data_IF_025736089903
#
_entry.id   IF_025736089903
#
_cell.length_a   1.000
_cell.length_b   1.000
_cell.length_c   1.000
_cell.angle_alpha   90.00
_cell.angle_beta   90.00
_cell.angle_gamma   90.00
#
_symmetry.space_group_name_H-M   'P 1'
#
loop_
_entity.id
_entity.type
_entity.pdbx_description
1 polymer ?
#
# COMPACT_ATOMS: atom_id res chain seq x y z
N UNK A 1 -30.85 -0.10 2.66
CA UNK A 1 -30.02 0.78 3.03
C UNK A 1 -28.32 0.81 3.21
N UNK A 2 -27.72 1.18 1.81
CA UNK A 2 -26.54 0.72 2.48
C UNK A 2 -25.86 1.83 3.49
N UNK A 3 -25.09 1.45 4.38
CA UNK A 3 -23.88 2.45 5.35
C UNK A 3 -23.18 3.41 4.69
N UNK A 4 -23.46 4.69 4.46
CA UNK A 4 -22.71 5.40 3.84
C UNK A 4 -21.58 5.31 4.36
N UNK A 5 -20.19 4.72 4.15
CA UNK A 5 -19.02 5.06 4.82
C UNK A 5 -18.18 6.14 4.37
N UNK A 6 -17.80 7.21 5.58
CA UNK A 6 -16.73 8.36 5.15
C UNK A 6 -15.56 7.95 4.53
N UNK A 7 -15.04 9.07 4.58
CA UNK A 7 -13.68 8.81 3.46
C UNK A 7 -12.27 8.05 4.45
N UNK A 8 -11.69 6.96 4.14
CA UNK A 8 -11.13 6.83 4.87
C UNK A 8 -9.65 6.41 4.13
N UNK A 9 -8.36 7.05 5.01
CA UNK A 9 -7.09 6.41 4.37
C UNK A 9 -6.68 5.17 4.88
N UNK A 10 -6.08 3.92 4.31
CA UNK A 10 -5.81 2.91 4.32
C UNK A 10 -4.24 2.54 4.92
N UNK A 11 -3.42 1.84 6.20
CA UNK A 11 -2.50 2.00 6.77
C UNK A 11 -2.29 0.50 6.43
N UNK A 12 -1.26 -0.01 5.37
CA UNK A 12 -1.03 -1.61 5.92
C UNK A 12 0.40 -1.67 6.83
N UNK A 13 0.51 -2.47 7.20
CA UNK A 13 1.57 -3.05 8.22
C UNK A 13 2.07 -4.73 7.85
N UNK A 14 2.77 -4.63 8.17
CA UNK A 14 3.45 -6.23 8.59
C UNK A 14 3.90 -6.48 9.79
N UNK A 15 3.67 -7.70 9.88
CA UNK A 15 4.11 -8.06 11.62
C UNK A 15 4.63 -9.30 11.28
N UNK A 16 6.08 -9.10 11.56
CA UNK A 16 6.74 -10.34 11.71
C UNK A 16 6.31 -11.41 12.58
N UNK A 17 6.01 -11.53 13.46
CA UNK A 17 5.98 -12.70 14.42
C UNK A 17 4.70 -13.58 14.22
N UNK A 18 3.45 -12.70 13.78
CA UNK A 18 2.49 -13.53 13.52
C UNK A 18 2.43 -13.74 11.62
N UNK A 19 3.61 -13.40 10.85
CA UNK A 19 3.32 -13.30 9.33
C UNK A 19 2.28 -13.15 8.63
N UNK A 20 1.96 -11.59 9.20
CA UNK A 20 0.53 -11.20 9.15
C UNK A 20 -0.02 -9.82 8.05
N UNK A 21 0.17 -9.69 7.02
CA UNK A 21 -0.34 -8.36 6.59
C UNK A 21 -1.83 -7.76 7.45
N UNK A 22 -1.86 -6.37 8.09
CA UNK A 22 -2.87 -6.04 8.51
C UNK A 22 -3.28 -4.66 7.87
N UNK A 23 -4.51 -4.78 7.08
CA UNK A 23 -5.50 -3.34 6.70
C UNK A 23 -6.10 -2.76 7.55
N UNK A 24 -6.22 -1.71 8.22
CA UNK A 24 -6.42 -0.66 8.97
C UNK A 24 -7.13 0.72 8.33
N UNK A 25 -8.53 0.99 8.19
CA UNK A 25 -8.89 2.12 8.22
C UNK A 25 -8.61 2.73 9.12
N UNK A 26 -8.78 4.06 8.19
CA UNK A 26 -8.25 5.54 9.67
C UNK A 26 -8.35 6.76 9.12
N UNK A 27 -8.77 7.75 10.11
CA UNK A 27 -9.64 8.82 9.38
C UNK A 27 -8.44 9.57 8.64
N UNK A 28 -8.59 10.13 7.87
CA UNK A 28 -7.67 11.15 6.57
C UNK A 28 -6.62 11.92 7.67
N UNK A 29 -7.45 12.68 8.32
CA UNK A 29 -7.26 14.24 9.10
C UNK A 29 -6.16 13.29 10.09
N UNK A 30 -6.13 12.34 10.94
CA UNK A 30 -5.04 11.81 11.88
C UNK A 30 -4.22 11.20 11.05
N UNK A 31 -4.36 10.86 10.19
CA UNK A 31 -2.99 10.55 9.68
C UNK A 31 -2.06 11.40 9.05
N UNK A 32 -2.37 12.43 8.18
CA UNK A 32 -2.21 13.60 8.01
C UNK A 32 -0.80 14.34 8.21
N UNK A 33 -0.91 14.50 9.52
CA UNK A 33 0.21 15.10 10.36
C UNK A 33 1.12 14.18 10.95
N UNK A 34 0.80 12.12 10.70
CA UNK A 34 2.25 11.24 11.06
C UNK A 34 2.72 11.35 9.57
N UNK A 35 1.82 11.52 8.35
CA UNK A 35 2.77 11.18 7.34
C UNK A 35 3.70 12.50 6.81
N UNK A 36 3.24 13.52 7.00
CA UNK A 36 3.88 14.96 6.94
C UNK A 36 5.35 14.43 6.96
N UNK A 37 5.98 14.98 6.20
CA UNK A 37 7.40 14.39 5.43
C UNK A 37 8.47 13.52 5.47
N UNK A 38 7.28 12.30 5.59
CA UNK A 38 8.04 10.92 5.23
C UNK A 38 7.84 10.40 3.82
N UNK A 39 8.59 9.63 3.63
CA UNK A 39 8.89 8.67 2.32
C UNK A 39 7.28 8.14 2.02
N UNK A 40 6.92 9.19 0.65
CA UNK A 40 6.06 8.24 0.01
C UNK A 40 6.22 8.33 -1.46
N UNK A 41 5.52 6.77 -1.78
CA UNK A 41 6.02 6.09 -3.25
C UNK A 41 4.61 7.17 -3.91
N UNK A 42 4.80 7.98 -5.02
CA UNK A 42 3.70 8.17 -5.42
C UNK A 42 3.20 7.03 -6.81
N UNK A 43 2.28 6.63 -6.75
CA UNK A 43 1.74 5.64 -7.99
C UNK A 43 0.56 6.83 -8.67
N UNK A 44 1.11 6.94 -9.80
CA UNK A 44 -0.25 7.96 -10.60
C UNK A 44 0.12 7.03 -12.01
N UNK A 45 -1.13 6.76 -12.47
CA UNK A 45 -0.69 6.71 -14.34
C UNK A 45 -0.78 7.78 -14.89
N UNK A 46 0.01 8.12 -15.65
CA UNK A 46 0.03 9.63 -16.35
C UNK A 46 -0.63 10.13 -17.37
N UNK A 47 -1.10 8.84 -18.25
CA UNK A 47 -2.26 9.09 -19.02
C UNK A 47 -3.60 9.21 -19.15
N UNK A 48 -4.19 8.51 -18.26
CA UNK A 48 -5.88 8.46 -17.86
C UNK A 48 -6.23 8.48 -16.50
N UNK A 49 -5.48 8.07 -15.29
CA UNK A 49 -6.02 7.66 -14.42
C UNK A 49 -6.96 6.84 -13.87
N UNK A 50 -6.90 5.59 -14.61
CA UNK A 50 -7.57 4.47 -14.61
C UNK A 50 -6.89 3.35 -13.56
N UNK A 51 -7.80 3.11 -12.50
CA UNK A 51 -7.56 2.01 -11.38
C UNK A 51 -8.21 1.05 -12.11
N UNK A 52 -7.67 0.33 -12.95
CA UNK A 52 -7.72 -1.53 -13.54
C UNK A 52 -7.01 -1.98 -12.84
N UNK A 53 -7.45 -3.43 -12.94
CA UNK A 53 -6.51 -4.44 -12.69
C UNK A 53 -5.19 -4.57 -12.68
N UNK A 54 -4.32 -3.91 -13.45
CA UNK A 54 -3.36 -3.92 -13.38
C UNK A 54 -2.78 -2.79 -12.85
N UNK A 55 -2.88 -1.57 -12.43
CA UNK A 55 -3.03 -0.45 -11.53
C UNK A 55 -2.84 -1.17 -9.73
N UNK A 56 -4.22 -2.07 -10.08
CA UNK A 56 -4.18 -2.32 -9.14
C UNK A 56 -3.66 -4.01 -8.22
N UNK A 57 -2.78 -4.53 -9.36
CA UNK A 57 -1.50 -5.41 -8.93
C UNK A 57 -0.46 -5.02 -8.82
N UNK A 58 -0.12 -3.58 -9.39
CA UNK A 58 1.20 -2.74 -9.33
C UNK A 58 1.56 -1.78 -7.98
N UNK A 59 0.34 -1.32 -7.67
CA UNK A 59 0.04 -1.16 -6.29
C UNK A 59 0.36 -1.98 -4.92
N UNK A 60 -0.53 -3.35 -5.39
CA UNK A 60 0.13 -4.49 -4.42
C UNK A 60 1.27 -4.68 -4.19
N UNK A 61 2.17 -4.64 -5.37
CA UNK A 61 3.49 -5.01 -5.38
C UNK A 61 4.23 -3.97 -4.87
N UNK A 62 3.94 -2.63 -5.46
CA UNK A 62 5.08 -1.26 -4.69
C UNK A 62 4.78 -1.49 -3.17
N UNK A 63 3.89 -1.88 -2.96
CA UNK A 63 3.45 -1.65 -1.43
C UNK A 63 3.93 -2.40 -0.28
N UNK A 64 4.30 -3.80 -1.28
CA UNK A 64 4.64 -5.54 -0.05
C UNK A 64 6.20 -5.11 -0.31
N UNK A 65 7.01 -4.51 -1.65
CA UNK A 65 8.36 -3.75 -1.46
C UNK A 65 8.58 -3.02 -0.93
N UNK A 66 7.85 -2.10 -0.99
CA UNK A 66 8.28 -0.73 0.18
C UNK A 66 7.73 -1.54 1.53
N UNK A 67 7.84 -1.95 1.91
CA UNK A 67 7.33 -3.03 3.38
C UNK A 67 8.79 -3.86 3.35
N UNK A 68 9.33 -4.20 2.45
CA UNK A 68 10.95 -5.70 2.10
C UNK A 68 11.29 -4.60 2.35
N UNK A 69 11.67 -2.95 2.11
CA UNK A 69 12.83 -2.62 1.86
C UNK A 69 13.06 -2.36 4.09
N UNK A 70 12.20 -2.00 4.87
CA UNK A 70 12.25 -1.96 6.09
C UNK A 70 11.97 -3.31 6.41
N UNK A 71 11.52 -4.29 6.40
CA UNK A 71 11.65 -5.88 7.14
C UNK A 71 11.61 -6.77 6.10
N UNK A 72 13.00 -7.16 5.36
CA UNK A 72 13.79 -7.72 4.43
C UNK A 72 13.11 -9.53 4.51
N UNK A 73 12.16 -10.22 5.80
CA UNK A 73 12.05 -11.27 5.94
C UNK A 73 11.14 -11.58 5.04
N UNK A 74 10.47 -10.59 4.95
CA UNK A 74 9.00 -10.64 3.84
C UNK A 74 9.26 -11.42 2.69
N UNK A 75 10.54 -10.94 1.66
CA UNK A 75 10.82 -10.79 0.39
C UNK A 75 10.95 -12.73 0.45
N UNK A 76 11.12 -13.55 1.50
CA UNK A 76 10.79 -14.58 1.04
C UNK A 76 9.53 -15.59 0.73
N UNK A 77 8.78 -14.95 1.53
CA UNK A 77 7.21 -15.31 0.78
C UNK A 77 6.85 -14.45 -0.15
N UNK A 78 7.25 -13.95 -1.16
CA UNK A 78 6.84 -12.68 -1.91
C UNK A 78 7.39 -13.46 -3.02
N UNK A 79 6.05 -14.09 -3.94
CA UNK A 79 6.44 -14.73 -5.57
C UNK A 79 5.77 -13.94 -6.94
N UNK A 80 5.14 -12.40 -5.72
CA UNK A 80 5.36 -11.81 -6.85
C UNK A 80 6.29 -10.90 -7.92
N UNK A 81 5.91 -11.32 -9.55
CA UNK A 81 6.67 -10.80 -10.06
C UNK A 81 7.07 -9.75 -10.33
N UNK A 82 8.01 -9.06 -10.43
CA UNK A 82 8.47 -7.66 -10.28
C UNK A 82 8.69 -7.00 -11.71
N UNK A 83 7.48 -6.51 -12.03
CA UNK A 83 7.92 -5.87 -13.58
C UNK A 83 8.81 -4.73 -13.17
N UNK A 84 9.59 -4.35 -14.20
CA UNK A 84 10.44 -3.42 -14.15
C UNK A 84 9.54 -1.95 -13.79
N UNK A 85 9.98 -0.93 -12.80
CA UNK A 85 9.00 0.34 -12.72
C UNK A 85 10.05 0.78 -14.13
N UNK A 86 9.39 0.78 -15.35
CA UNK A 86 10.18 2.03 -16.35
C UNK A 86 9.62 2.87 -16.33
#
# INVERSE_FOLDING_TARGET
>A
MAKQHPPYAVVLTYNEDLQQLIVHTVDPRKLAPLVAGRMGVVMADEDDFKLDDEFARQLGIGMLNTIALGQPAIKLYMTATQHPID
#
